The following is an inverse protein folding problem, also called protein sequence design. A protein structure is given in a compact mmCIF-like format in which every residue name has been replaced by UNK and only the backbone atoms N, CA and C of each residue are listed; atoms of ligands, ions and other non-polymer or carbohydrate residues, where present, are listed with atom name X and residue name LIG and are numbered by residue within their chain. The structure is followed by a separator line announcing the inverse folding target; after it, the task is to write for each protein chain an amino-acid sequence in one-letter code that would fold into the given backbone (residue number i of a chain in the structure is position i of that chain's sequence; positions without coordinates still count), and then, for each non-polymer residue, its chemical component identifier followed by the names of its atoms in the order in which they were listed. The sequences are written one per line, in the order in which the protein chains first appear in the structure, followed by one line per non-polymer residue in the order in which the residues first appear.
data_IF_983018803662
#
_entry.id   IF_983018803662
#
_cell.length_a   1.000
_cell.length_b   1.000
_cell.length_c   1.000
_cell.angle_alpha   90.00
_cell.angle_beta   90.00
_cell.angle_gamma   90.00
#
_symmetry.space_group_name_H-M   'P 1'
#
loop_
_entity.id
_entity.type
_entity.pdbx_description
1 polymer ?
#
# COMPACT_ATOMS: atom_id res chain seq x y z
N UNK A 1 49.92 -44.73 8.69
CA UNK A 1 50.20 -43.11 7.61
C UNK A 1 51.08 -42.31 7.88
N UNK A 2 52.33 -42.29 7.42
CA UNK A 2 53.01 -40.91 7.89
C UNK A 2 51.85 -39.74 8.22
N UNK A 3 52.68 -39.43 10.10
CA UNK A 3 52.12 -38.18 10.30
C UNK A 3 52.29 -36.86 8.61
N UNK A 4 53.55 -36.79 8.09
CA UNK A 4 53.13 -35.80 7.12
C UNK A 4 52.63 -36.23 5.53
N UNK A 5 52.13 -38.05 5.70
CA UNK A 5 50.90 -37.65 4.49
C UNK A 5 49.87 -37.25 4.86
N UNK A 6 49.42 -37.14 6.13
CA UNK A 6 48.30 -36.65 6.52
C UNK A 6 48.50 -35.41 6.31
N UNK A 7 49.34 -34.81 6.88
CA UNK A 7 49.08 -33.13 7.09
C UNK A 7 49.16 -32.52 5.40
N UNK A 8 50.26 -33.61 4.52
CA UNK A 8 49.74 -32.99 2.75
C UNK A 8 48.46 -33.34 2.09
N UNK A 9 47.56 -34.38 2.63
CA UNK A 9 46.71 -34.99 2.15
C UNK A 9 45.58 -33.90 2.34
N UNK A 10 45.63 -33.18 4.26
CA UNK A 10 44.92 -31.69 4.59
C UNK A 10 45.21 -30.49 3.78
N UNK A 11 46.72 -30.12 3.66
CA UNK A 11 47.28 -29.29 2.74
C UNK A 11 46.55 -28.72 1.95
N UNK A 12 46.27 -30.08 1.11
CA UNK A 12 45.72 -29.96 -0.30
C UNK A 12 44.42 -30.03 -0.59
N UNK A 13 43.56 -30.49 0.36
CA UNK A 13 42.32 -30.38 0.42
C UNK A 13 41.69 -29.09 0.65
N UNK A 14 42.60 -28.27 1.63
CA UNK A 14 42.07 -27.37 1.97
C UNK A 14 42.21 -25.81 0.93
N UNK A 15 43.26 -26.15 -0.18
CA UNK A 15 44.25 -25.49 -1.23
C UNK A 15 43.07 -25.72 -2.16
N UNK A 16 42.83 -26.82 -2.22
CA UNK A 16 41.17 -26.84 -3.31
C UNK A 16 40.18 -26.22 -3.14
N UNK A 17 39.68 -26.47 -1.28
CA UNK A 17 38.68 -26.26 -0.77
C UNK A 17 38.46 -24.43 -1.10
N UNK A 18 39.67 -24.08 -0.84
CA UNK A 18 40.03 -22.38 -0.99
C UNK A 18 39.68 -21.71 -2.83
N UNK A 19 40.29 -22.62 -3.41
CA UNK A 19 40.14 -22.48 -4.79
C UNK A 19 39.11 -22.69 -5.24
N UNK A 20 38.21 -23.67 -4.94
CA UNK A 20 36.69 -23.73 -5.23
C UNK A 20 35.99 -22.59 -4.75
N UNK A 21 36.21 -22.27 -3.43
CA UNK A 21 35.71 -21.06 -2.55
C UNK A 21 36.14 -19.95 -3.97
N UNK A 22 37.13 -19.76 -4.31
CA UNK A 22 37.67 -18.50 -5.02
C UNK A 22 37.12 -18.66 -6.41
N UNK A 23 36.93 -19.68 -6.89
CA UNK A 23 36.48 -19.63 -8.25
C UNK A 23 34.86 -19.74 -8.56
N UNK A 24 34.49 -20.34 -7.25
CA UNK A 24 32.86 -20.47 -7.22
C UNK A 24 32.24 -19.12 -7.65
N UNK A 25 32.66 -18.00 -7.41
CA UNK A 25 31.76 -17.22 -8.32
C UNK A 25 31.68 -16.76 -9.41
N UNK A 26 32.96 -17.13 -10.13
CA UNK A 26 32.98 -16.80 -11.42
C UNK A 26 32.33 -18.25 -12.12
N UNK A 27 32.53 -19.53 -11.91
CA UNK A 27 31.42 -20.67 -11.92
C UNK A 27 29.96 -20.38 -12.04
N UNK A 28 29.39 -19.85 -11.30
CA UNK A 28 28.32 -19.56 -11.20
C UNK A 28 27.93 -18.27 -12.29
N UNK A 29 28.79 -17.44 -12.62
CA UNK A 29 28.13 -16.78 -13.88
C UNK A 29 27.26 -17.75 -15.06
N UNK A 30 26.44 -18.19 -14.55
CA UNK A 30 25.39 -18.61 -15.56
C UNK A 30 25.49 -18.30 -16.87
N UNK A 31 25.67 -19.01 -17.51
CA UNK A 31 26.11 -18.28 -19.80
C UNK A 31 25.19 -16.93 -19.14
N UNK A 32 25.30 -15.76 -19.42
CA UNK A 32 25.21 -14.25 -19.84
C UNK A 32 24.60 -14.85 -20.73
N UNK A 33 23.28 -15.05 -21.01
CA UNK A 33 21.88 -15.13 -21.81
C UNK A 33 22.27 -13.60 -22.79
N UNK A 34 22.92 -13.73 -24.22
CA UNK A 34 23.80 -12.72 -24.97
C UNK A 34 22.15 -11.63 -24.73
N UNK A 35 22.44 -10.27 -24.22
CA UNK A 35 21.56 -9.29 -24.39
C UNK A 35 21.06 -9.44 -25.76
N UNK A 36 19.65 -9.61 -25.72
CA UNK A 36 18.90 -9.51 -26.57
C UNK A 36 18.46 -7.95 -27.24
N UNK A 37 18.95 -7.29 -27.67
CA UNK A 37 18.79 -5.67 -27.54
C UNK A 37 17.73 -5.74 -28.26
N UNK A 38 17.40 -6.46 -29.16
CA UNK A 38 15.64 -6.02 -30.12
C UNK A 38 14.37 -6.40 -29.07
N UNK A 39 14.62 -6.69 -27.48
CA UNK A 39 13.53 -6.89 -27.05
C UNK A 39 13.41 -5.99 -25.98
N UNK A 40 14.17 -4.68 -25.90
CA UNK A 40 14.57 -3.66 -24.81
C UNK A 40 13.42 -2.82 -24.84
N UNK A 41 12.90 -2.37 -26.13
CA UNK A 41 11.43 -1.44 -26.62
C UNK A 41 10.29 -2.25 -26.06
N UNK A 42 9.93 -3.41 -25.42
CA UNK A 42 9.41 -4.08 -25.12
C UNK A 42 9.14 -4.26 -24.16
N UNK A 43 10.22 -4.54 -23.55
CA UNK A 43 10.59 -4.74 -21.47
C UNK A 43 10.29 -3.65 -21.29
N UNK A 44 10.54 -1.91 -21.85
CA UNK A 44 10.48 -0.44 -21.34
C UNK A 44 8.74 -0.46 -21.34
N UNK A 45 7.85 -1.55 -22.38
CA UNK A 45 6.51 -1.20 -22.58
C UNK A 45 5.96 -2.28 -21.42
N UNK A 46 6.23 -3.02 -21.39
CA UNK A 46 6.25 -4.24 -20.70
C UNK A 46 6.00 -3.38 -18.81
N UNK A 47 7.10 -2.66 -18.19
CA UNK A 47 7.07 -2.20 -17.36
C UNK A 47 6.01 -1.61 -16.94
N UNK A 48 5.66 -0.39 -18.11
CA UNK A 48 4.68 0.78 -17.47
C UNK A 48 3.14 0.37 -18.14
N UNK A 49 3.09 -0.77 -18.55
CA UNK A 49 1.71 -1.68 -18.94
C UNK A 49 1.05 -2.20 -17.73
N UNK A 50 2.54 -2.90 -17.29
CA UNK A 50 2.25 -3.49 -16.00
C UNK A 50 2.17 -2.66 -14.26
N UNK A 51 2.56 -1.51 -14.70
CA UNK A 51 2.37 -0.43 -13.91
C UNK A 51 0.66 -0.34 -13.48
N UNK A 52 0.42 -0.30 -15.08
CA UNK A 52 -1.12 0.44 -15.05
C UNK A 52 -1.84 -0.92 -14.82
N UNK A 53 -1.36 -1.79 -15.44
CA UNK A 53 -2.22 -3.55 -15.44
C UNK A 53 -2.81 -3.52 -13.30
N UNK A 54 -1.53 -3.67 -12.60
CA UNK A 54 -1.02 -3.67 -11.34
C UNK A 54 -2.18 -2.97 -10.92
N UNK A 55 -1.97 -1.42 -11.16
CA UNK A 55 -2.98 0.09 -10.46
C UNK A 55 -4.38 -0.91 -10.21
N UNK A 56 -4.64 -0.93 -11.70
CA UNK A 56 -5.83 -1.38 -12.66
C UNK A 56 -6.76 -2.01 -11.28
N UNK A 57 -5.51 -3.25 -11.22
CA UNK A 57 -5.97 -4.90 -10.25
C UNK A 57 -6.50 -4.12 -8.27
N UNK A 58 -5.28 -3.72 -8.63
CA UNK A 58 -5.14 -3.00 -7.18
C UNK A 58 -6.58 -1.73 -6.83
N UNK A 59 -7.50 -1.71 -7.32
CA UNK A 59 -8.44 -0.64 -7.62
C UNK A 59 -9.62 -1.39 -7.26
N UNK A 60 -9.66 -2.66 -8.54
CA UNK A 60 -10.77 -3.27 -8.40
C UNK A 60 -10.76 -4.20 -7.52
N UNK A 61 -9.42 -4.62 -6.49
CA UNK A 61 -9.06 -6.04 -5.52
C UNK A 61 -10.39 -5.37 -4.05
N UNK A 62 -10.82 -4.06 -4.20
CA UNK A 62 -11.55 -3.54 -3.19
C UNK A 62 -13.06 -3.32 -3.27
N UNK A 63 -13.65 -3.79 -4.52
CA UNK A 63 -14.66 -3.94 -5.19
C UNK A 63 -15.09 -5.96 -5.04
N UNK A 64 -13.78 -6.32 -6.02
CA UNK A 64 -14.69 -8.05 -6.98
C UNK A 64 -13.64 -8.71 -6.48
N UNK A 65 -13.71 -9.75 -5.86
CA UNK A 65 -12.85 -10.81 -6.16
C UNK A 65 -11.33 -10.79 -7.73
N UNK A 66 -10.21 -11.32 -7.61
CA UNK A 66 -9.31 -10.88 -8.65
C UNK A 66 -9.26 -12.34 -9.18
N UNK A 67 -8.50 -12.49 -10.02
CA UNK A 67 -8.12 -13.96 -10.65
C UNK A 67 -6.90 -14.21 -9.91
N UNK A 68 -6.68 -14.93 -8.72
CA UNK A 68 -5.24 -14.94 -8.39
C UNK A 68 -4.03 -15.28 -8.90
N UNK A 69 -4.46 -16.28 -9.57
CA UNK A 69 -3.32 -17.20 -10.34
C UNK A 69 -3.02 -16.29 -11.69
N UNK A 70 -3.88 -15.24 -11.93
CA UNK A 70 -3.12 -14.55 -13.05
C UNK A 70 -2.87 -13.63 -12.55
N UNK A 71 -2.88 -12.51 -11.47
CA UNK A 71 -1.97 -12.00 -10.49
C UNK A 71 -0.56 -12.37 -9.92
N UNK A 72 -0.71 -13.64 -9.71
CA UNK A 72 0.50 -14.24 -9.00
C UNK A 72 1.69 -14.17 -10.27
N UNK A 73 0.75 -14.72 -11.51
CA UNK A 73 1.74 -15.43 -12.64
C UNK A 73 2.11 -13.44 -13.42
N UNK A 74 1.53 -12.52 -13.40
CA UNK A 74 1.40 -11.05 -13.48
C UNK A 74 2.81 -10.58 -12.65
N UNK A 75 2.73 -10.68 -11.27
CA UNK A 75 4.19 -10.86 -10.42
C UNK A 75 5.48 -11.32 -10.62
N UNK A 76 5.19 -12.52 -11.09
CA UNK A 76 6.31 -13.12 -11.43
C UNK A 76 6.69 -12.39 -12.77
N UNK A 77 6.23 -12.39 -13.80
CA UNK A 77 6.45 -11.77 -15.26
C UNK A 77 7.13 -10.22 -14.82
N UNK A 78 6.78 -9.58 -14.31
CA UNK A 78 7.18 -8.01 -13.44
C UNK A 78 8.76 -8.02 -12.71
N UNK A 79 8.49 -9.07 -12.13
CA UNK A 79 10.00 -9.60 -11.33
C UNK A 79 11.19 -10.00 -12.47
N UNK A 80 10.40 -10.77 -13.54
CA UNK A 80 11.37 -11.15 -14.04
C UNK A 80 11.87 -10.16 -15.00
N UNK A 81 11.24 -9.26 -15.40
CA UNK A 81 11.12 -7.85 -16.30
C UNK A 81 12.11 -7.32 -15.68
N UNK A 82 11.93 -6.78 -14.58
CA UNK A 82 12.92 -5.93 -13.44
C UNK A 82 14.32 -6.30 -14.00
N UNK A 83 14.57 -7.76 -13.05
CA UNK A 83 15.85 -8.06 -13.08
C UNK A 83 16.45 -8.11 -14.52
N UNK A 84 15.84 -8.48 -15.83
CA UNK A 84 16.47 -7.98 -17.25
C UNK A 84 17.21 -6.95 -17.31
N UNK A 85 15.84 -6.14 -17.58
CA UNK A 85 16.40 -4.19 -17.14
C UNK A 85 17.49 -4.19 -16.13
N UNK A 86 17.47 -4.50 -14.95
CA UNK A 86 18.56 -4.64 -13.91
C UNK A 86 19.44 -4.50 -14.82
N UNK A 87 20.14 -6.45 -15.31
CA UNK A 87 21.08 -6.64 -16.16
C UNK A 87 21.61 -5.76 -16.79
N UNK A 88 20.66 -5.34 -17.82
CA UNK A 88 21.00 -4.44 -19.00
C UNK A 88 21.00 -3.17 -18.44
N UNK A 89 20.67 -2.61 -17.88
CA UNK A 89 21.29 -1.41 -16.85
C UNK A 89 22.71 -1.36 -16.18
N UNK A 90 23.26 -2.38 -16.23
CA UNK A 90 24.99 -3.02 -15.32
C UNK A 90 25.49 -3.28 -16.75
N UNK A 91 25.26 -3.48 -17.83
CA UNK A 91 26.00 -4.09 -18.51
C UNK A 91 26.43 -3.11 -19.70
N UNK A 92 28.25 -3.59 -19.33
CA UNK A 92 28.94 -2.43 -20.69
C UNK A 92 28.65 -2.94 -22.35
N UNK A 93 27.67 -4.54 -22.67
CA UNK A 93 27.97 -5.01 -24.22
C UNK A 93 26.41 -3.57 -24.56
N UNK A 94 25.93 -2.75 -24.33
CA UNK A 94 25.37 -1.44 -24.54
C UNK A 94 26.15 -0.62 -25.03
N UNK A 95 27.72 -0.86 -25.20
CA UNK A 95 28.59 0.58 -25.15
C UNK A 95 28.48 0.94 -24.68
N UNK A 96 29.67 1.95 -24.69
CA UNK A 96 30.29 3.40 -23.92
C UNK A 96 29.70 4.76 -24.07
N UNK A 97 28.84 4.26 -25.59
CA UNK A 97 28.74 5.67 -26.16
C UNK A 97 27.13 6.21 -25.96
N UNK A 98 26.88 7.29 -25.86
CA UNK A 98 25.63 8.33 -25.45
C UNK A 98 24.34 7.59 -25.71
N UNK A 99 24.21 6.34 -26.72
CA UNK A 99 23.17 5.73 -26.86
C UNK A 99 23.13 4.36 -25.86
N UNK A 100 24.41 4.12 -26.00
CA UNK A 100 24.45 3.39 -24.61
C UNK A 100 24.00 3.44 -23.42
N UNK A 101 24.93 4.16 -23.21
CA UNK A 101 24.85 5.37 -21.74
C UNK A 101 22.89 5.72 -21.33
N UNK A 102 22.37 6.12 -22.11
CA UNK A 102 20.58 6.87 -22.31
C UNK A 102 20.09 5.04 -21.86
N UNK A 103 20.48 4.37 -22.57
CA UNK A 103 20.13 3.05 -22.53
C UNK A 103 19.86 2.12 -21.56
N UNK A 104 21.15 2.33 -20.54
CA UNK A 104 21.21 1.85 -19.17
C UNK A 104 20.81 2.60 -18.40
N UNK A 105 20.58 4.01 -18.34
CA UNK A 105 19.60 5.03 -17.78
C UNK A 105 18.11 4.30 -17.41
N UNK A 106 17.54 4.48 -19.09
CA UNK A 106 16.54 4.19 -19.32
C UNK A 106 16.16 2.80 -18.70
N UNK A 107 17.11 1.55 -18.75
CA UNK A 107 16.84 0.37 -18.34
C UNK A 107 16.59 0.26 -16.82
N UNK A 108 17.73 1.05 -15.67
CA UNK A 108 16.92 1.39 -14.38
C UNK A 108 15.55 1.80 -14.04
N UNK A 109 15.51 3.01 -15.13
CA UNK A 109 14.57 3.54 -14.71
C UNK A 109 13.36 2.44 -14.68
N UNK A 110 13.06 1.96 -15.93
CA UNK A 110 11.93 0.74 -16.14
C UNK A 110 11.99 -0.35 -15.18
N UNK A 111 13.41 -0.68 -14.61
CA UNK A 111 13.32 -1.95 -14.03
C UNK A 111 12.61 -1.42 -12.17
N UNK A 112 12.79 -0.01 -12.40
CA UNK A 112 12.62 0.03 -10.86
C UNK A 112 10.69 0.18 -10.91
N UNK A 113 10.11 0.54 -12.07
CA UNK A 113 8.69 0.82 -12.30
C UNK A 113 8.18 -0.87 -12.34
N UNK A 114 9.18 -1.23 -13.07
CA UNK A 114 8.44 -3.09 -13.56
C UNK A 114 8.50 -3.40 -11.55
N UNK A 115 9.39 -3.57 -11.08
CA UNK A 115 9.33 -4.11 -9.61
C UNK A 115 8.45 -3.49 -8.63
N UNK A 116 7.98 -2.20 -8.72
CA UNK A 116 6.96 -1.09 -8.32
C UNK A 116 5.56 -1.79 -8.93
N UNK A 117 5.74 -2.35 -9.99
CA UNK A 117 4.30 -3.29 -10.79
C UNK A 117 3.97 -4.50 -9.78
N UNK A 118 5.24 -4.98 -9.35
CA UNK A 118 4.75 -6.68 -9.07
C UNK A 118 4.39 -5.76 -7.33
N UNK A 119 4.74 -5.38 -6.77
CA UNK A 119 4.38 -4.83 -5.40
C UNK A 119 2.93 -4.58 -5.36
N UNK A 120 2.64 -3.58 -5.96
CA UNK A 120 1.57 -3.19 -6.22
C UNK A 120 0.26 -4.66 -6.88
N UNK A 121 0.77 -5.05 -7.32
CA UNK A 121 0.43 -6.52 -7.38
C UNK A 121 -0.14 -7.15 -5.90
N UNK A 122 1.42 -7.38 -5.65
CA UNK A 122 0.82 -7.99 -4.05
C UNK A 122 -0.17 -7.38 -3.25
N UNK A 123 0.16 -5.87 -3.12
CA UNK A 123 -0.70 -5.33 -2.47
C UNK A 123 -2.50 -5.72 -2.64
N UNK A 124 -2.91 -6.04 -3.77
CA UNK A 124 -4.19 -6.48 -4.48
C UNK A 124 -4.48 -7.41 -4.32
N UNK A 125 -3.80 -8.64 -3.84
CA UNK A 125 -3.94 -9.73 -2.99
C UNK A 125 -4.50 -9.88 -1.51
N UNK A 126 -3.42 -8.71 -1.26
CA UNK A 126 -3.62 -8.17 0.33
C UNK A 126 -5.51 -8.13 0.44
N UNK A 127 -5.49 -7.11 -0.24
CA UNK A 127 -6.67 -6.22 -0.50
C UNK A 127 -8.16 -6.93 -0.30
N UNK A 128 -7.80 -7.88 -1.50
CA UNK A 128 -8.74 -9.06 -2.08
C UNK A 128 -8.97 -9.85 -1.04
N UNK A 129 -7.85 -10.59 0.18
CA UNK A 129 -8.23 -10.93 1.11
C UNK A 129 -9.09 -10.46 2.53
N UNK A 130 -8.90 -8.97 2.66
CA UNK A 130 -9.24 -8.34 3.40
C UNK A 130 -10.53 -7.84 3.00
N UNK A 131 -11.28 -7.67 2.04
CA UNK A 131 -12.47 -7.00 1.33
C UNK A 131 -13.72 -6.93 2.88
N UNK A 132 -14.09 -8.29 2.47
CA UNK A 132 -15.33 -8.96 3.05
C UNK A 132 -14.92 -8.16 4.66
N UNK A 133 -14.18 -8.61 5.37
CA UNK A 133 -13.73 -8.47 6.49
C UNK A 133 -13.88 -7.20 7.27
N UNK A 134 -13.34 -6.19 6.10
CA UNK A 134 -13.17 -4.86 6.14
C UNK A 134 -14.42 -4.67 6.39
N UNK A 135 -15.31 -4.24 4.97
CA UNK A 135 -16.96 -4.46 4.63
C UNK A 135 -17.82 -4.69 5.71
N UNK A 136 -17.61 -5.81 6.45
CA UNK A 136 -18.36 -6.27 7.72
C UNK A 136 -18.02 -5.34 8.93
N UNK A 137 -16.80 -5.27 8.95
CA UNK A 137 -16.25 -4.19 10.43
C UNK A 137 -16.89 -3.33 10.08
N UNK A 138 -16.61 -2.39 9.26
CA UNK A 138 -17.42 -1.07 9.18
C UNK A 138 -18.43 -1.15 9.08
N UNK A 139 -19.66 -1.89 9.00
CA UNK A 139 -20.62 -2.22 8.90
C UNK A 139 -21.50 -2.16 10.27
N UNK A 140 -20.63 -3.50 11.22
CA UNK A 140 -21.15 -3.54 12.80
C UNK A 140 -20.78 -1.92 13.08
N UNK A 141 -19.20 -1.53 12.93
CA UNK A 141 -19.35 -0.44 13.49
C UNK A 141 -20.33 0.96 13.20
N UNK A 142 -20.85 1.06 12.12
CA UNK A 142 -21.74 1.64 11.72
C UNK A 142 -23.13 1.09 12.69
N UNK A 143 -23.41 -0.27 13.37
CA UNK A 143 -24.74 -0.96 13.64
C UNK A 143 -24.58 -0.54 15.12
N UNK A 144 -23.09 0.04 15.97
CA UNK A 144 -22.70 0.40 16.85
C UNK A 144 -22.67 -1.03 17.82
N UNK A 145 -22.45 -2.05 16.82
CA UNK A 145 -21.65 -3.44 17.62
C UNK A 145 -20.31 -3.74 17.34
N UNK A 146 -19.63 -2.83 18.28
CA UNK A 146 -18.19 -2.24 18.66
C UNK A 146 -17.12 -3.54 18.07
N UNK A 147 -17.64 -4.59 19.45
CA UNK A 147 -16.66 -5.91 19.78
C UNK A 147 -16.66 -6.36 18.80
N UNK A 148 -17.93 -6.69 18.24
CA UNK A 148 -18.16 -7.74 16.78
C UNK A 148 -17.59 -7.04 15.83
N UNK A 149 -17.22 -5.51 15.43
CA UNK A 149 -16.73 -5.51 14.31
C UNK A 149 -14.99 -5.32 14.63
N UNK A 150 -14.58 -5.15 16.06
CA UNK A 150 -13.22 -5.21 16.25
C UNK A 150 -12.60 -6.90 16.10
N UNK A 151 -13.65 -7.54 16.28
CA UNK A 151 -13.50 -9.45 15.63
C UNK A 151 -13.44 -9.27 13.82
N UNK A 152 -13.78 -8.88 13.11
CA UNK A 152 -13.16 -8.70 11.71
C UNK A 152 -12.22 -7.90 11.44
N UNK A 153 -11.90 -7.03 12.10
CA UNK A 153 -11.09 -5.83 11.54
C UNK A 153 -9.58 -6.65 12.22
N UNK A 154 -9.28 -7.14 13.42
CA UNK A 154 -8.80 -8.69 13.55
C UNK A 154 -7.97 -9.04 12.33
N UNK A 155 -8.97 -9.71 12.12
CA UNK A 155 -8.50 -10.28 10.63
C UNK A 155 -8.06 -9.77 9.58
N UNK A 156 -8.31 -8.72 9.29
CA UNK A 156 -8.48 -7.98 7.72
C UNK A 156 -6.92 -7.20 8.69
N UNK A 157 -6.81 -7.07 9.32
CA UNK A 157 -5.68 -6.17 10.17
C UNK A 157 -4.40 -6.52 9.04
N UNK A 158 -3.86 -7.67 9.55
CA UNK A 158 -2.47 -8.24 8.83
C UNK A 158 -2.33 -7.90 7.13
N UNK A 159 -3.88 -8.20 6.76
CA UNK A 159 -3.53 -7.96 5.11
C UNK A 159 -3.04 -6.56 4.59
N UNK A 160 -4.18 -5.89 5.58
CA UNK A 160 -4.23 -4.16 5.64
C UNK A 160 -2.75 -3.36 5.58
N UNK A 161 -2.24 -4.28 6.87
CA UNK A 161 -0.60 -3.62 6.78
C UNK A 161 0.23 -3.96 6.02
N UNK A 162 0.21 -5.51 5.14
CA UNK A 162 0.93 -5.98 4.25
C UNK A 162 0.61 -4.93 3.08
N UNK A 163 -0.99 -5.17 2.57
CA UNK A 163 -0.91 -4.43 1.12
C UNK A 163 -0.10 -2.71 1.95
N UNK A 164 -0.34 -1.87 3.06
CA UNK A 164 0.55 -0.58 3.13
C UNK A 164 1.95 -0.70 2.82
N UNK A 165 2.18 -1.95 3.47
CA UNK A 165 3.69 -1.85 4.01
C UNK A 165 4.50 -2.36 2.22
N UNK A 166 3.64 -3.09 0.66
CA UNK A 166 3.66 -3.30 -0.21
C UNK A 166 3.56 -2.19 -0.94
N UNK A 167 2.33 -1.46 -0.95
CA UNK A 167 2.27 0.33 -1.57
C UNK A 167 3.10 1.23 -1.01
N UNK A 168 4.03 1.56 0.13
CA UNK A 168 4.84 2.20 0.30
C UNK A 168 6.43 2.10 0.12
N UNK A 169 6.73 0.71 -0.02
CA UNK A 169 8.16 0.06 -0.94
C UNK A 169 7.65 0.57 -2.82
N UNK A 170 6.42 0.44 -2.97
CA UNK A 170 6.41 0.70 -4.50
C UNK A 170 6.66 2.32 -4.70
N UNK A 171 6.00 3.35 -3.47
CA UNK A 171 5.97 4.81 -3.84
C UNK A 171 7.42 5.20 -3.85
N UNK A 172 8.24 4.22 -3.06
CA UNK A 172 9.56 4.42 -2.37
C UNK A 172 10.70 4.86 -3.88
N UNK A 173 10.08 3.15 -4.55
CA UNK A 173 10.91 3.01 -5.81
C UNK A 173 10.70 3.39 -7.09
N UNK A 174 9.24 4.02 -6.95
CA UNK A 174 8.79 4.83 -8.13
C UNK A 174 9.57 6.11 -7.61
N UNK A 175 9.87 6.85 -6.45
CA UNK A 175 10.27 8.06 -6.48
C UNK A 175 11.91 7.94 -6.78
N UNK A 176 12.64 7.10 -7.08
CA UNK A 176 13.79 6.63 -7.58
C UNK A 176 13.67 7.23 -8.84
N UNK A 177 12.82 6.85 -9.81
CA UNK A 177 12.39 6.87 -11.69
C UNK A 177 12.76 8.28 -11.27
N UNK A 178 13.82 8.41 -12.60
CA UNK A 178 13.92 9.93 -13.37
C UNK A 178 13.14 9.99 -14.59
N UNK A 179 12.27 10.40 -14.41
CA UNK A 179 10.94 10.94 -15.59
C UNK A 179 11.96 11.25 -16.46
N UNK A 180 13.05 12.08 -16.73
CA UNK A 180 13.49 11.85 -17.78
C UNK A 180 14.74 11.09 -18.59
N UNK A 181 14.64 9.97 -17.64
CA UNK A 181 14.70 8.65 -18.53
C UNK A 181 14.05 7.74 -19.09
N UNK A 182 12.66 7.65 -19.11
CA UNK A 182 11.59 7.13 -19.70
C UNK A 182 11.47 8.04 -21.06
N UNK A 183 12.03 7.62 -21.85
CA UNK A 183 11.53 7.17 -23.50
C UNK A 183 10.53 8.15 -23.91
N UNK A 184 9.54 7.96 -23.87
CA UNK A 184 8.21 8.02 -24.33
C UNK A 184 7.82 8.94 -23.22
N UNK A 185 6.64 10.40 -23.62
CA UNK A 185 5.93 11.35 -22.53
C UNK A 185 4.97 10.28 -22.49
N UNK A 186 4.12 9.70 -23.02
CA UNK A 186 3.06 8.64 -22.73
C UNK A 186 3.48 8.04 -21.38
N UNK A 187 4.77 7.34 -21.62
CA UNK A 187 5.04 7.05 -20.10
C UNK A 187 5.23 7.62 -18.97
N UNK A 188 5.66 8.70 -19.14
CA UNK A 188 5.54 9.57 -17.89
C UNK A 188 4.34 10.26 -17.32
N UNK A 189 3.84 10.32 -18.39
CA UNK A 189 2.28 10.49 -17.86
C UNK A 189 1.25 9.61 -17.47
N UNK A 190 1.67 8.02 -18.05
CA UNK A 190 1.28 6.81 -16.72
C UNK A 190 1.63 6.74 -15.83
N UNK A 191 2.78 6.87 -15.92
CA UNK A 191 4.11 6.89 -14.13
C UNK A 191 3.07 7.93 -13.05
N UNK A 192 2.95 9.31 -13.57
CA UNK A 192 2.76 10.12 -13.04
C UNK A 192 1.43 9.78 -12.62
N UNK A 193 0.15 9.44 -13.38
CA UNK A 193 -1.23 9.07 -12.58
C UNK A 193 -1.15 8.23 -11.84
N UNK A 194 -0.11 6.79 -12.07
CA UNK A 194 -0.65 5.99 -10.83
C UNK A 194 0.18 6.27 -9.82
N UNK A 195 1.13 7.12 -9.82
CA UNK A 195 1.63 7.74 -8.31
C UNK A 195 0.98 8.43 -7.39
N UNK A 196 -0.15 9.03 -8.24
CA UNK A 196 -0.94 9.99 -7.16
C UNK A 196 -2.20 8.94 -7.30
N UNK A 197 -2.44 8.14 -7.87
CA UNK A 197 -3.59 7.08 -7.80
C UNK A 197 -3.06 6.20 -6.37
N UNK A 198 -1.79 5.49 -6.47
CA UNK A 198 -1.07 4.97 -5.43
C UNK A 198 -0.99 5.45 -4.08
N UNK A 199 -0.87 6.72 -4.24
CA UNK A 199 -0.75 7.84 -2.93
C UNK A 199 -1.84 7.95 -2.20
N UNK A 200 -2.93 7.92 -3.08
CA UNK A 200 -4.45 8.70 -2.17
C UNK A 200 -4.57 6.82 -2.06
N UNK A 201 -4.50 5.50 -2.57
CA UNK A 201 -5.27 4.22 -1.96
C UNK A 201 -4.56 4.13 -0.45
N UNK A 202 -2.62 4.35 0.04
CA UNK A 202 -2.20 4.72 0.67
C UNK A 202 -2.41 5.64 1.72
N UNK A 203 -2.86 6.64 1.78
CA UNK A 203 -3.36 7.70 2.38
C UNK A 203 -4.94 6.92 2.74
N UNK A 204 -5.48 6.20 2.27
CA UNK A 204 -7.27 5.61 2.57
C UNK A 204 -6.88 4.49 3.52
N UNK A 205 -5.88 3.64 3.21
CA UNK A 205 -5.63 2.69 3.90
C UNK A 205 -5.22 2.84 5.77
N UNK A 206 -4.09 4.30 5.21
CA UNK A 206 -3.82 4.86 6.60
C UNK A 206 -5.32 5.04 7.73
N UNK A 207 -5.70 5.77 6.76
CA UNK A 207 -7.38 6.50 7.65
C UNK A 207 -8.09 5.39 8.00
N UNK A 208 -8.11 4.18 7.37
CA UNK A 208 -8.54 2.86 7.53
C UNK A 208 -8.29 2.36 9.09
N UNK A 209 -6.81 2.37 9.04
CA UNK A 209 -5.99 1.68 9.88
C UNK A 209 -6.48 2.59 11.04
N UNK A 210 -5.99 3.89 10.92
CA UNK A 210 -6.24 5.51 12.25
C UNK A 210 -8.08 4.89 12.50
N UNK A 211 -8.45 4.64 11.89
CA UNK A 211 -10.15 4.76 12.83
C UNK A 211 -10.19 3.31 13.32
N UNK A 212 -10.07 2.09 13.21
CA UNK A 212 -9.85 0.90 13.86
C UNK A 212 -9.00 1.27 15.24
N UNK A 213 -7.42 1.69 15.16
CA UNK A 213 -7.18 1.93 16.31
C UNK A 213 -7.64 3.08 17.27
N UNK A 214 -8.54 3.77 16.70
CA UNK A 214 -9.19 4.61 17.74
C UNK A 214 -10.16 3.94 18.64
N UNK A 215 -11.08 2.60 17.85
CA UNK A 215 -12.00 2.12 18.22
C UNK A 215 -11.24 1.03 19.54
N UNK A 216 -10.51 0.30 18.68
CA UNK A 216 -10.03 -0.28 19.71
C UNK A 216 -9.32 0.41 20.88
N UNK A 217 -8.66 1.53 21.15
CA UNK A 217 -8.25 1.85 22.03
C UNK A 217 -9.75 2.82 22.99
N UNK A 218 -10.56 2.86 22.64
CA UNK A 218 -11.80 3.35 22.87
C UNK A 218 -13.22 2.72 22.89
N UNK A 219 -13.11 1.23 22.94
CA UNK A 219 -14.37 0.49 22.60
C UNK A 219 -15.50 1.19 22.96
N UNK A 220 -15.70 1.11 24.70
CA UNK A 220 -16.95 1.69 25.38
C UNK A 220 -17.08 2.37 24.83
N UNK A 221 -16.22 3.43 24.94
CA UNK A 221 -17.06 5.26 24.78
C UNK A 221 -17.62 5.19 23.17
N UNK A 222 -16.73 4.67 22.40
CA UNK A 222 -17.19 4.77 20.97
C UNK A 222 -18.64 3.79 20.77
N UNK A 223 -18.90 3.12 21.63
CA UNK A 223 -20.66 2.21 21.37
C UNK A 223 -21.48 2.74 22.37
N UNK A 224 -21.15 3.74 23.33
CA UNK A 224 -22.12 4.64 24.05
C UNK A 224 -22.32 6.06 23.10
N UNK A 225 -21.42 6.58 22.58
CA UNK A 225 -21.41 7.32 21.44
C UNK A 225 -21.84 7.03 20.07
N UNK A 226 -22.42 5.96 19.29
CA UNK A 226 -23.28 5.48 18.46
C UNK A 226 -24.52 5.24 18.70
N UNK A 227 -24.93 4.22 19.68
CA UNK A 227 -25.74 4.67 20.63
C UNK A 227 -26.80 5.80 20.93
N UNK A 228 -25.52 6.96 22.11
CA UNK A 228 -26.64 8.19 22.02
C UNK A 228 -26.43 9.11 20.72
N UNK A 229 -25.63 8.86 19.59
CA UNK A 229 -26.21 9.15 18.09
C UNK A 229 -27.58 8.72 17.46
N UNK A 230 -27.87 7.25 17.72
CA UNK A 230 -28.85 6.99 16.83
C UNK A 230 -30.33 7.14 17.87
N UNK A 231 -30.03 7.68 19.27
CA UNK A 231 -31.19 7.52 20.02
C UNK A 231 -31.69 8.77 20.46
N UNK A 232 -30.77 9.89 20.15
CA UNK A 232 -31.17 11.32 20.51
C UNK A 232 -30.34 11.57 21.47
N UNK A 233 -29.67 10.68 22.50
CA UNK A 233 -30.07 10.94 23.99
C UNK A 233 -28.03 11.39 23.82
N UNK A 234 -27.69 12.05 24.60
CA UNK A 234 -26.74 12.53 25.53
C UNK A 234 -25.74 11.23 25.56
N UNK A 235 -24.58 10.65 25.61
CA UNK A 235 -23.81 9.79 26.33
C UNK A 235 -22.81 10.40 27.33
N UNK A 236 -23.09 9.20 27.83
CA UNK A 236 -22.56 9.26 29.37
C UNK A 236 -21.00 8.79 29.54
N UNK A 237 -20.15 9.67 29.02
CA UNK A 237 -18.61 9.94 28.79
C UNK A 237 -17.92 10.37 29.60
N UNK A 238 -17.08 9.44 31.05
CA UNK A 238 -15.86 10.14 31.72
C UNK A 238 -15.65 11.16 31.43
N UNK A 239 -15.18 12.64 32.06
CA UNK A 239 -14.71 13.70 31.51
C UNK A 239 -13.34 13.54 31.11
N UNK A 240 -12.74 12.92 32.07
CA UNK A 240 -11.11 12.77 31.97
C UNK A 240 -10.84 11.92 30.32
N UNK A 241 -11.97 11.25 29.51
CA UNK A 241 -11.90 10.30 28.70
C UNK A 241 -12.52 11.07 27.15
N UNK A 242 -13.44 12.18 27.62
CA UNK A 242 -14.02 13.11 26.38
C UNK A 242 -13.18 13.92 25.45
N UNK A 243 -11.68 14.85 26.25
CA UNK A 243 -10.84 15.44 25.52
C UNK A 243 -10.09 14.19 24.46
N UNK A 244 -9.64 13.87 25.57
CA UNK A 244 -8.81 12.55 24.78
C UNK A 244 -9.78 11.71 23.58
N UNK A 245 -10.61 11.55 24.14
CA UNK A 245 -11.41 10.52 22.67
C UNK A 245 -11.83 11.84 21.55
N UNK A 246 -12.08 12.66 21.69
CA UNK A 246 -12.35 13.95 20.84
C UNK A 246 -11.18 14.42 20.01
N UNK A 247 -10.19 14.29 21.36
CA UNK A 247 -8.44 14.35 19.76
C UNK A 247 -8.43 13.74 19.42
N UNK A 248 -8.46 12.36 19.32
CA UNK A 248 -8.28 11.04 18.82
C UNK A 248 -9.59 11.04 17.14
N UNK A 249 -10.47 11.36 17.60
CA UNK A 249 -11.66 11.25 16.84
C UNK A 249 -11.38 12.61 15.64
N UNK A 250 -10.66 13.94 15.90
CA UNK A 250 -10.79 14.56 15.37
C UNK A 250 -9.39 14.68 14.11
N UNK A 251 -8.51 14.01 14.70
CA UNK A 251 -7.63 13.29 13.62
C UNK A 251 -7.62 12.43 12.56
N UNK A 252 -8.88 12.13 12.38
CA UNK A 252 -9.82 10.88 11.14
C UNK A 252 -9.57 12.12 10.33
N UNK A 253 -9.56 12.21 8.88
CA UNK A 253 -9.69 13.06 7.49
C UNK A 253 -10.33 11.61 6.84
N UNK A 254 -12.13 12.00 6.72
CA UNK A 254 -12.90 11.29 5.93
C UNK A 254 -12.33 11.93 4.22
N UNK A 255 -11.78 13.00 3.93
CA UNK A 255 -11.32 13.59 2.93
C UNK A 255 -10.21 12.61 2.11
N UNK A 256 -9.72 11.51 3.08
CA UNK A 256 -8.23 10.95 2.51
C UNK A 256 -9.05 9.29 2.58
N UNK A 257 -10.18 9.53 3.10
CA UNK A 257 -10.31 7.55 2.99
C UNK A 257 -11.54 7.13 1.72
N UNK A 258 -11.05 8.01 0.73
CA UNK A 258 -11.28 7.54 -0.45
C UNK A 258 -13.47 6.91 -0.48
N UNK A 259 -12.67 5.46 -0.63
CA UNK A 259 -14.32 4.52 -0.54
C UNK A 259 -15.16 4.39 0.77
N UNK A 260 -13.72 4.30 1.73
CA UNK A 260 -14.30 4.36 3.00
C UNK A 260 -14.86 5.51 4.02
N UNK A 261 -14.56 6.66 2.84
CA UNK A 261 -14.64 8.64 3.44
C UNK A 261 -16.00 8.69 4.01
N UNK A 262 -17.20 7.50 3.99
CA UNK A 262 -18.38 8.12 4.53
C UNK A 262 -18.53 7.28 5.60
N UNK A 263 -18.23 6.31 5.81
CA UNK A 263 -18.26 5.67 7.00
C UNK A 263 -17.44 6.24 8.53
N UNK A 264 -16.15 6.48 7.83
CA UNK A 264 -14.76 7.40 8.37
C UNK A 264 -15.89 8.77 8.82
N UNK A 265 -16.40 9.65 8.32
CA UNK A 265 -17.59 10.33 8.25
C UNK A 265 -18.15 10.33 9.60
N UNK A 266 -19.02 9.41 9.57
CA UNK A 266 -19.92 8.97 10.72
C UNK A 266 -19.37 8.50 11.60
N UNK A 267 -18.01 7.99 11.89
CA UNK A 267 -17.61 7.99 13.24
C UNK A 267 -17.22 9.49 13.64
N UNK A 268 -16.58 9.96 13.00
CA UNK A 268 -15.74 11.09 13.21
C UNK A 268 -16.92 11.85 13.31
N UNK A 269 -18.17 12.00 12.91
CA UNK A 269 -19.84 12.57 13.79
C UNK A 269 -19.50 12.67 15.00
N UNK A 270 -19.42 11.56 15.30
CA UNK A 270 -19.86 11.12 17.07
C UNK A 270 -18.99 12.21 18.07
N UNK A 271 -18.40 13.71 17.40
CA UNK A 271 -17.84 14.19 17.93
C UNK A 271 -18.59 15.66 18.68
N UNK A 272 -19.51 15.22 18.12
CA UNK A 272 -20.88 16.34 18.14
C UNK A 272 -21.34 15.98 19.63
N UNK A 273 -21.57 14.50 19.87
CA UNK A 273 -21.90 14.11 20.92
C UNK A 273 -21.52 14.36 21.80
N UNK A 274 -19.98 14.41 21.73
CA UNK A 274 -19.06 14.83 23.27
C UNK A 274 -19.06 16.20 23.36
N UNK A 275 -19.72 17.23 22.73
CA UNK A 275 -19.68 18.64 22.95
C UNK A 275 -20.31 18.94 23.19
N UNK A 276 -21.86 18.22 23.12
CA UNK A 276 -23.22 18.71 23.67
C UNK A 276 -23.76 19.14 25.02
N UNK A 277 -22.45 19.15 25.57
CA UNK A 277 -22.33 19.99 27.08
C UNK A 277 -21.74 21.43 27.38
N UNK A 278 -22.26 22.34 26.69
CA UNK A 278 -22.44 23.78 26.73
C UNK A 278 -23.08 24.85 26.59
N UNK A 279 -24.28 24.45 25.95
CA UNK A 279 -25.55 25.17 25.18
C UNK A 279 -25.78 25.48 25.97
N UNK A 280 -26.36 26.40 26.53
CA UNK A 280 -27.87 27.07 27.61
C UNK A 280 -28.94 26.72 26.69
N UNK A 281 -30.21 26.29 27.57
CA UNK A 281 -31.19 26.60 26.98
C UNK A 281 -31.45 27.86 26.32
N UNK A 282 -31.16 27.98 25.25
CA UNK A 282 -31.94 28.92 24.60
C UNK A 282 -33.77 28.95 24.39
N UNK A 283 -34.40 29.73 24.94
CA UNK A 283 -35.78 29.88 24.34
C UNK A 283 -36.31 29.94 22.89
N UNK A 284 -37.26 28.86 22.44
CA UNK A 284 -37.64 29.03 21.13
C UNK A 284 -37.75 30.77 20.72
N UNK A 285 -37.17 30.46 19.44
CA UNK A 285 -37.56 31.87 18.58
C UNK A 285 -38.99 31.47 18.49
N UNK A 286 -40.09 32.23 18.78
CA UNK A 286 -41.54 32.19 18.63
C UNK A 286 -41.56 32.96 17.41
N UNK A 287 -42.11 31.87 16.87
CA UNK A 287 -42.63 33.56 14.94
C UNK A 287 -44.10 34.03 15.70
N UNK A 288 -43.54 35.06 16.15
CA UNK A 288 -45.01 36.28 16.05
C UNK A 288 -45.85 35.95 14.83
N UNK A 289 -47.21 36.00 15.53
CA UNK A 289 -48.09 36.26 14.17
C UNK A 289 -48.05 37.09 13.50
N UNK A 290 -48.69 37.37 11.71
CA UNK A 290 -48.45 38.34 11.02
C UNK A 290 -49.13 39.52 11.51
N UNK A 291 -48.79 40.59 11.31
CA UNK A 291 -49.98 41.80 11.69
C UNK A 291 -51.32 41.93 10.65
N UNK A 292 -51.83 42.17 11.41
CA UNK A 292 -53.44 42.03 10.72
C UNK A 292 -53.16 43.30 10.21
N UNK A 293 -53.54 43.56 8.52
CA UNK A 293 -54.06 44.84 8.76
C UNK A 293 -55.12 45.41 8.07
N UNK A 294 -55.71 46.31 9.17
CA UNK A 294 -57.21 47.10 8.85
C UNK A 294 -56.99 48.50 9.39
#
# INVERSE_FOLDING_TARGET
MSRDKIIYIFSLFLAILLLYILISPLIRIEAKEKINLENVPLLFVKSIYGLNSSSSILCSSFEKDIEEDNVRQLIKELKETANILLNLSLSYEIGEGELGKRLRKASSSYSLVSLSAAEVANSSLEIDAAREEIEHALDLLLECKVYDALGYWRKAKPHVMMAREEISKALLDLSKVNKEDLLSKKHRKILGGRIEELTSISEMLEELVKLFDIVEKYPDAIEKLCYASKSGKCAQIPEGLKGKLAEALSKLCPCKGGRYGYEISKIKSLLKYLEEKQGNGGSGAGYGAPSSDD
#
